data_IF_475003274916
#
_entry.id   IF_475003274916
#
_cell.length_a   1.000
_cell.length_b   1.000
_cell.length_c   1.000
_cell.angle_alpha   90.00
_cell.angle_beta   90.00
_cell.angle_gamma   90.00
#
_symmetry.space_group_name_H-M   'P 1'
#
loop_
_entity.id
_entity.type
_entity.pdbx_description
1 polymer ?
#
# COMPACT_ATOMS: atom_id res chain seq x y z
N UNK A 1 -7.01 75.23 -52.39
CA UNK A 1 -6.11 74.66 -51.15
C UNK A 1 -6.67 73.81 -50.08
N UNK A 2 -6.21 72.78 -50.24
CA UNK A 2 -6.63 71.24 -49.14
C UNK A 2 -5.63 70.80 -47.73
N UNK A 3 -6.71 71.64 -46.81
CA UNK A 3 -5.84 71.06 -45.98
C UNK A 3 -6.06 69.69 -45.63
N UNK A 4 -5.16 68.63 -45.25
CA UNK A 4 -5.42 67.08 -45.03
C UNK A 4 -5.07 67.20 -43.62
N UNK A 5 -6.24 67.00 -43.03
CA UNK A 5 -6.30 66.26 -41.86
C UNK A 5 -5.79 64.94 -41.05
N UNK A 6 -4.41 65.11 -40.80
CA UNK A 6 -3.52 63.76 -39.95
C UNK A 6 -4.08 63.77 -39.31
N UNK A 7 -4.90 61.89 -39.41
CA UNK A 7 -5.39 61.29 -38.15
C UNK A 7 -4.24 61.05 -37.30
N UNK A 8 -4.00 60.98 -36.10
CA UNK A 8 -3.37 60.53 -34.84
C UNK A 8 -3.76 59.04 -34.64
N UNK A 9 -2.48 58.43 -34.71
CA UNK A 9 -3.26 56.75 -34.04
C UNK A 9 -2.47 56.52 -32.41
N UNK A 10 -3.23 57.22 -31.49
CA UNK A 10 -2.48 56.52 -30.17
C UNK A 10 -3.82 56.32 -29.52
N UNK A 11 -4.45 54.83 -29.74
CA UNK A 11 -5.35 53.93 -28.69
C UNK A 11 -4.22 53.20 -28.25
N UNK A 12 -3.95 53.39 -27.66
CA UNK A 12 -3.25 52.30 -26.68
C UNK A 12 -4.70 51.60 -25.63
N UNK A 13 -4.99 50.37 -26.21
CA UNK A 13 -6.13 49.65 -25.72
C UNK A 13 -5.01 49.30 -24.14
N UNK A 14 -5.11 49.78 -23.42
CA UNK A 14 -5.20 49.85 -22.01
C UNK A 14 -5.85 48.31 -21.76
N UNK A 15 -5.47 47.11 -22.35
CA UNK A 15 -5.85 45.60 -21.29
C UNK A 15 -5.98 45.43 -19.83
N UNK A 16 -6.68 46.19 -19.35
CA UNK A 16 -6.73 45.86 -18.02
C UNK A 16 -7.32 44.86 -17.84
N UNK A 17 -6.39 43.93 -16.76
CA UNK A 17 -6.57 42.42 -16.41
C UNK A 17 -8.10 42.06 -16.32
N UNK A 18 -9.48 42.35 -16.68
CA UNK A 18 -10.55 42.06 -16.20
C UNK A 18 -11.11 41.72 -15.12
N UNK A 19 -11.39 41.98 -13.84
CA UNK A 19 -11.55 41.18 -12.26
C UNK A 19 -11.97 39.85 -12.41
N UNK A 20 -12.91 39.92 -13.94
CA UNK A 20 -13.38 38.46 -14.41
C UNK A 20 -12.01 37.18 -14.68
N UNK A 21 -10.95 37.70 -15.60
CA UNK A 21 -10.21 37.14 -15.69
C UNK A 21 -9.37 36.40 -14.74
N UNK A 22 -9.47 37.29 -13.39
CA UNK A 22 -8.44 36.94 -12.35
C UNK A 22 -9.34 35.73 -11.59
N UNK A 23 -11.21 36.28 -11.19
CA UNK A 23 -11.90 35.02 -10.86
C UNK A 23 -12.19 33.98 -11.50
N UNK A 24 -12.34 33.94 -12.90
CA UNK A 24 -11.82 32.46 -13.67
C UNK A 24 -10.54 31.95 -13.15
N UNK A 25 -9.30 32.49 -13.31
CA UNK A 25 -8.46 31.64 -12.72
C UNK A 25 -8.11 31.27 -11.52
N UNK A 26 -8.88 31.90 -10.66
CA UNK A 26 -8.84 31.32 -9.62
C UNK A 26 -9.68 29.77 -9.27
N UNK A 27 -10.94 30.32 -9.93
CA UNK A 27 -12.13 29.18 -9.83
C UNK A 27 -11.18 27.67 -10.76
N UNK A 28 -10.45 27.92 -11.49
CA UNK A 28 -9.76 27.13 -12.47
C UNK A 28 -8.89 26.46 -11.64
N UNK A 29 -8.07 27.17 -10.71
CA UNK A 29 -7.23 26.69 -9.96
C UNK A 29 -7.74 25.91 -9.11
N UNK A 30 -8.92 26.23 -8.40
CA UNK A 30 -9.69 25.93 -7.06
C UNK A 30 -10.14 24.02 -7.92
N UNK A 31 -10.52 24.12 -9.16
CA UNK A 31 -10.99 23.25 -9.79
C UNK A 31 -9.97 21.98 -9.68
N UNK A 32 -8.91 22.27 -10.60
CA UNK A 32 -7.64 21.51 -10.00
C UNK A 32 -7.34 20.83 -9.36
N UNK A 33 -7.04 21.47 -8.15
CA UNK A 33 -7.01 21.11 -6.88
C UNK A 33 -7.50 20.16 -6.26
N UNK A 34 -9.02 19.99 -6.27
CA UNK A 34 -10.01 19.31 -5.95
C UNK A 34 -9.81 18.08 -6.31
N UNK A 35 -9.61 18.50 -7.95
CA UNK A 35 -9.70 17.09 -8.66
C UNK A 35 -8.15 16.26 -8.56
N UNK A 36 -7.28 17.11 -8.54
CA UNK A 36 -5.59 16.66 -7.86
C UNK A 36 -6.08 16.01 -6.45
N UNK A 37 -6.51 16.09 -5.68
CA UNK A 37 -6.85 15.59 -4.37
C UNK A 37 -7.86 14.33 -4.59
N UNK A 38 -8.76 14.43 -5.09
CA UNK A 38 -9.42 13.24 -5.73
C UNK A 38 -9.11 12.21 -6.01
N UNK A 39 -8.33 12.51 -7.23
CA UNK A 39 -7.44 11.62 -7.92
C UNK A 39 -6.43 10.79 -6.61
N UNK A 40 -5.72 11.30 -6.25
CA UNK A 40 -4.71 11.09 -5.02
C UNK A 40 -5.29 9.85 -4.16
N UNK A 41 -6.96 10.19 -3.84
CA UNK A 41 -7.54 9.98 -2.95
C UNK A 41 -7.53 8.40 -3.28
N UNK A 42 -8.20 8.34 -4.45
CA UNK A 42 -8.48 7.29 -5.08
C UNK A 42 -7.38 6.16 -5.79
N UNK A 43 -5.82 6.83 -5.34
CA UNK A 43 -5.07 5.87 -5.74
C UNK A 43 -4.72 5.06 -4.84
N UNK A 44 -4.35 6.16 -3.61
CA UNK A 44 -4.43 5.01 -2.68
C UNK A 44 -4.90 3.95 -2.16
N UNK A 45 -6.33 4.16 -2.54
CA UNK A 45 -7.44 2.95 -2.62
C UNK A 45 -7.35 1.81 -3.17
N UNK A 46 -6.31 2.12 -4.25
CA UNK A 46 -6.18 1.17 -5.67
C UNK A 46 -4.82 0.10 -5.01
N UNK A 47 -4.04 0.82 -4.63
CA UNK A 47 -2.87 0.24 -3.75
C UNK A 47 -3.34 -0.93 -2.93
N UNK A 48 -4.39 -0.48 -1.96
CA UNK A 48 -4.42 -1.25 -0.57
C UNK A 48 -5.17 -2.56 -1.22
N UNK A 49 -6.27 -2.22 -2.30
CA UNK A 49 -7.24 -3.49 -2.62
C UNK A 49 -5.80 -4.41 -3.50
N UNK A 50 -5.04 -4.22 -4.04
CA UNK A 50 -4.26 -4.79 -4.97
C UNK A 50 -3.03 -5.77 -3.93
N UNK A 51 -2.40 -4.38 -2.84
CA UNK A 51 -2.11 -5.19 -1.40
C UNK A 51 -2.41 -6.45 -0.58
N UNK A 52 -4.15 -6.33 -0.50
CA UNK A 52 -4.51 -7.06 -0.13
C UNK A 52 -5.28 -8.06 -0.65
N UNK A 53 -5.01 -8.16 -2.16
CA UNK A 53 -5.21 -9.48 -2.99
C UNK A 53 -3.92 -10.44 -2.95
N UNK A 54 -2.69 -9.33 -3.23
CA UNK A 54 -1.12 -10.09 -3.13
C UNK A 54 -1.08 -10.56 -1.92
N UNK A 55 -1.38 -9.94 -0.51
CA UNK A 55 -0.98 -10.69 0.36
C UNK A 55 -1.57 -12.52 0.72
N UNK A 56 -3.12 -12.58 0.25
CA UNK A 56 -4.27 -13.27 0.09
C UNK A 56 -3.63 -14.85 -0.71
N UNK A 57 -2.90 -14.12 -1.99
CA UNK A 57 -2.17 -15.26 -2.76
C UNK A 57 -1.10 -15.31 -2.53
N UNK A 58 0.22 -14.12 -2.17
CA UNK A 58 0.92 -14.98 -1.11
C UNK A 58 0.64 -15.67 -0.16
N UNK A 59 -0.10 -15.89 0.64
CA UNK A 59 -0.40 -17.05 1.88
C UNK A 59 -0.95 -18.01 0.98
N UNK A 60 -1.75 -17.93 -0.17
CA UNK A 60 -2.27 -19.63 -0.57
C UNK A 60 -1.29 -19.86 -1.44
N UNK A 61 -0.03 -19.26 -2.06
CA UNK A 61 1.15 -20.18 -2.85
C UNK A 61 2.03 -20.70 -1.17
N UNK A 62 2.21 -20.21 -0.55
CA UNK A 62 2.57 -20.23 0.83
C UNK A 62 2.63 -21.38 1.21
N UNK A 63 1.40 -21.71 1.70
CA UNK A 63 0.25 -23.04 1.96
C UNK A 63 0.24 -23.86 0.88
N UNK A 64 0.23 -23.84 -0.27
CA UNK A 64 0.60 -24.81 -1.44
C UNK A 64 2.08 -25.35 -1.95
N UNK A 65 2.84 -24.27 -1.50
CA UNK A 65 4.10 -24.68 -2.07
C UNK A 65 5.55 -24.87 -1.41
N UNK A 66 5.01 -24.18 -0.16
CA UNK A 66 6.28 -24.25 0.87
C UNK A 66 5.54 -24.86 2.67
N UNK A 67 4.74 -25.54 2.33
CA UNK A 67 4.27 -26.67 3.54
C UNK A 67 5.02 -28.30 3.15
N UNK A 68 5.96 -28.41 3.75
CA UNK A 68 6.61 -29.98 4.15
C UNK A 68 5.71 -31.32 5.25
N UNK A 69 6.11 -32.36 5.41
CA UNK A 69 6.15 -33.22 6.02
C UNK A 69 6.43 -32.49 7.81
N UNK A 70 7.59 -32.04 7.80
CA UNK A 70 7.55 -31.26 9.07
C UNK A 70 7.41 -29.67 8.95
N UNK A 71 6.06 -29.27 8.32
CA UNK A 71 5.49 -27.87 8.62
C UNK A 71 6.21 -27.34 7.36
N UNK A 72 6.54 -25.82 8.03
CA UNK A 72 7.27 -24.77 7.59
C UNK A 72 9.05 -24.80 7.60
N UNK A 73 9.86 -25.41 7.81
CA UNK A 73 10.83 -26.08 7.95
C UNK A 73 12.10 -24.96 7.53
N UNK A 74 11.83 -24.06 7.38
CA UNK A 74 12.66 -22.77 7.24
C UNK A 74 13.56 -22.09 8.52
N UNK A 75 14.96 -21.95 8.52
CA UNK A 75 15.22 -21.39 9.28
C UNK A 75 15.94 -19.60 9.36
N UNK A 76 14.69 -19.41 8.58
CA UNK A 76 14.40 -17.86 8.43
C UNK A 76 13.79 -17.65 7.60
N UNK A 77 12.85 -16.09 7.87
CA UNK A 77 11.98 -15.59 7.33
C UNK A 77 12.59 -15.16 5.65
N UNK A 78 14.06 -14.28 5.94
CA UNK A 78 14.58 -13.83 4.46
C UNK A 78 14.80 -15.66 3.54
N UNK A 79 15.00 -16.66 4.06
CA UNK A 79 15.25 -17.69 3.48
C UNK A 79 14.07 -18.22 2.67
N UNK A 80 12.91 -17.92 3.87
CA UNK A 80 11.72 -18.69 3.17
C UNK A 80 10.84 -17.68 2.18
N UNK A 81 10.91 -16.52 2.55
CA UNK A 81 10.73 -15.13 1.23
C UNK A 81 11.31 -15.15 0.27
N UNK A 82 12.72 -15.50 0.37
CA UNK A 82 13.59 -15.65 -1.03
C UNK A 82 12.76 -16.82 -1.75
N UNK A 83 13.10 -18.39 -0.99
CA UNK A 83 12.83 -19.40 -1.98
C UNK A 83 11.34 -19.26 -2.48
N UNK A 84 10.17 -18.34 -1.68
CA UNK A 84 8.88 -18.16 -1.92
C UNK A 84 9.32 -17.32 -3.65
N UNK A 85 10.14 -16.46 -3.37
CA UNK A 85 10.10 -15.56 -4.84
C UNK A 85 11.09 -16.53 -5.96
N UNK A 86 12.34 -17.28 -5.44
CA UNK A 86 12.20 -18.11 -6.36
C UNK A 86 11.52 -18.95 -7.07
N UNK A 87 10.59 -19.65 -6.60
CA UNK A 87 9.45 -20.38 -6.97
C UNK A 87 8.04 -19.47 -7.93
N UNK A 88 8.08 -18.67 -8.29
CA UNK A 88 7.40 -17.26 -8.55
C UNK A 88 5.69 -16.77 -8.10
N UNK A 89 6.16 -17.49 -6.83
CA UNK A 89 4.81 -17.26 -5.80
C UNK A 89 4.40 -15.81 -5.66
N UNK A 90 5.37 -14.75 -5.93
CA UNK A 90 5.19 -13.55 -5.21
C UNK A 90 4.42 -12.29 -6.87
N UNK A 91 3.87 -13.37 -7.82
CA UNK A 91 3.08 -12.52 -8.21
C UNK A 91 2.40 -11.05 -7.90
N UNK A 92 2.55 -9.91 -8.97
CA UNK A 92 1.91 -8.68 -8.21
C UNK A 92 2.60 -8.07 -7.65
N UNK A 93 3.66 -8.32 -6.84
CA UNK A 93 4.84 -7.33 -6.11
C UNK A 93 5.91 -7.23 -6.41
N UNK A 94 6.58 -6.06 -5.86
CA UNK A 94 8.23 -5.30 -6.63
C UNK A 94 8.91 -6.46 -5.73
N UNK A 95 9.90 -7.01 -6.31
CA UNK A 95 11.28 -8.38 -6.26
C UNK A 95 12.26 -7.06 -6.13
N UNK A 96 13.32 -6.89 -5.52
CA UNK A 96 14.38 -6.72 -5.33
C UNK A 96 15.50 -7.48 -5.10
N UNK A 97 16.55 -7.52 -6.09
CA UNK A 97 17.46 -8.74 -6.06
C UNK A 97 17.55 -9.44 -7.20
N UNK A 98 18.13 -10.71 -7.69
CA UNK A 98 18.27 -11.85 -8.78
C UNK A 98 17.45 -13.26 -7.57
N UNK A 99 15.73 -13.03 -8.86
CA UNK A 99 14.78 -14.05 -8.29
C UNK A 99 15.49 -15.30 -7.93
N UNK A 100 16.37 -15.71 -8.79
CA UNK A 100 17.07 -17.35 -8.99
C UNK A 100 18.01 -17.35 -7.61
N UNK A 101 18.37 -16.21 -6.99
CA UNK A 101 19.30 -16.49 -5.95
C UNK A 101 18.94 -16.86 -4.88
N UNK A 102 17.36 -17.34 -4.73
CA UNK A 102 16.76 -17.22 -2.94
C UNK A 102 17.13 -16.47 -1.96
N UNK A 103 17.51 -15.38 -2.03
CA UNK A 103 17.61 -14.17 -1.40
C UNK A 103 17.24 -13.17 -1.81
N UNK A 104 16.69 -13.11 -2.70
CA UNK A 104 15.56 -11.68 -3.33
C UNK A 104 14.64 -11.09 -2.06
N UNK A 105 14.41 -10.44 -2.37
CA UNK A 105 13.54 -9.25 -0.94
C UNK A 105 12.29 -8.88 -1.96
N UNK A 106 11.34 -8.59 -1.00
CA UNK A 106 10.10 -8.76 -1.28
C UNK A 106 9.77 -6.99 -0.69
N UNK A 107 8.73 -6.49 -1.29
CA UNK A 107 8.40 -5.12 -1.31
C UNK A 107 7.16 -4.53 -1.22
N UNK A 108 6.30 -4.39 -0.92
CA UNK A 108 4.47 -3.76 -1.37
C UNK A 108 4.92 -1.97 -1.93
N UNK A 109 3.70 -1.99 -2.59
CA UNK A 109 3.76 -0.55 -3.22
C UNK A 109 3.77 0.68 -2.93
N UNK A 110 4.31 0.63 -1.30
CA UNK A 110 4.61 1.68 -0.38
C UNK A 110 6.51 2.05 -0.04
N UNK A 111 6.69 0.75 -0.74
CA UNK A 111 8.28 0.87 -0.31
C UNK A 111 8.62 0.14 0.96
N UNK A 112 7.94 -0.51 1.70
CA UNK A 112 7.70 -1.43 2.26
C UNK A 112 8.06 -2.91 2.28
N UNK A 113 9.60 -3.24 2.98
CA UNK A 113 9.69 -4.73 2.70
C UNK A 113 8.42 -5.63 3.37
N UNK A 114 7.97 -7.06 2.72
CA UNK A 114 7.52 -7.65 3.05
C UNK A 114 8.36 -9.19 3.48
N UNK A 115 7.78 -9.71 4.57
CA UNK A 115 8.44 -10.80 4.89
C UNK A 115 7.60 -12.45 4.91
N UNK A 116 8.11 -13.31 4.77
CA UNK A 116 7.13 -14.57 4.97
C UNK A 116 7.98 -15.11 5.96
N UNK A 117 7.69 -15.24 7.09
CA UNK A 117 8.30 -16.28 8.61
C UNK A 117 7.71 -17.35 8.85
N UNK A 118 8.59 -18.73 9.02
CA UNK A 118 8.05 -19.56 9.76
C UNK A 118 7.27 -19.09 10.91
N UNK A 119 5.91 -19.72 11.51
CA UNK A 119 5.73 -18.98 13.08
C UNK A 119 5.82 -20.53 13.85
N UNK A 120 6.88 -20.48 14.88
CA UNK A 120 6.85 -21.63 15.88
C UNK A 120 5.62 -21.43 17.28
N UNK A 121 4.86 -20.36 16.60
CA UNK A 121 3.79 -20.08 17.83
C UNK A 121 2.96 -20.74 18.51
N UNK A 122 3.03 -22.45 18.48
CA UNK A 122 2.40 -23.74 18.53
C UNK A 122 3.42 -24.24 19.57
N UNK A 123 4.70 -24.05 20.03
CA UNK A 123 5.16 -24.71 21.17
C UNK A 123 5.85 -25.84 20.98
N UNK A 124 5.62 -26.59 19.61
CA UNK A 124 5.90 -28.20 19.57
C UNK A 124 7.11 -28.30 18.76
N UNK A 125 7.70 -27.62 18.72
CA UNK A 125 9.23 -27.55 17.71
C UNK A 125 8.99 -27.81 16.45
N UNK A 126 7.82 -27.59 15.28
CA UNK A 126 7.28 -27.64 14.48
C UNK A 126 6.91 -26.31 13.81
N UNK A 127 7.20 -25.76 12.94
CA UNK A 127 6.78 -24.14 12.67
C UNK A 127 5.60 -25.00 11.59
N UNK A 128 4.51 -25.30 12.68
CA UNK A 128 3.00 -25.53 11.87
C UNK A 128 2.46 -24.70 11.11
N UNK A 129 3.04 -22.99 11.49
CA UNK A 129 1.99 -21.41 10.69
C UNK A 129 3.43 -21.11 10.29
N UNK A 130 3.33 -19.96 9.98
CA UNK A 130 3.99 -18.68 9.51
C UNK A 130 2.90 -17.36 9.21
N UNK A 131 3.94 -16.27 9.40
CA UNK A 131 3.49 -14.82 9.19
C UNK A 131 4.05 -13.94 8.18
N UNK A 132 2.90 -13.25 7.86
CA UNK A 132 3.34 -12.69 6.61
C UNK A 132 3.66 -11.08 7.15
N UNK A 133 4.54 -10.52 7.01
CA UNK A 133 4.88 -8.94 7.82
C UNK A 133 5.45 -8.12 6.53
N UNK A 134 4.27 -6.90 6.88
CA UNK A 134 4.35 -5.91 5.71
C UNK A 134 4.54 -4.77 6.81
N UNK A 135 5.22 -3.94 6.47
CA UNK A 135 6.02 -2.64 6.92
C UNK A 135 5.87 -0.99 6.02
N UNK A 136 5.75 -0.50 6.60
CA UNK A 136 5.45 1.33 5.96
C UNK A 136 4.06 1.40 5.37
N UNK A 137 3.20 0.81 5.58
CA UNK A 137 1.63 0.67 5.13
C UNK A 137 1.00 2.35 5.54
N UNK A 138 0.46 3.02 4.56
CA UNK A 138 -0.35 3.55 5.25
C UNK A 138 -1.61 3.64 5.77
N UNK A 139 -1.98 5.03 6.48
CA UNK A 139 -3.21 4.85 7.49
C UNK A 139 -3.94 4.64 6.98
N UNK A 140 -4.32 5.14 5.85
CA UNK A 140 -5.88 4.30 4.85
C UNK A 140 -6.19 2.61 4.65
N UNK A 141 -4.55 2.96 4.12
CA UNK A 141 -4.30 1.17 3.75
C UNK A 141 -4.33 0.80 4.99
N UNK A 142 -3.62 0.42 5.99
CA UNK A 142 -3.98 -0.30 7.37
C UNK A 142 -5.22 -0.42 7.43
N UNK A 143 -5.93 0.09 7.94
CA UNK A 143 -7.24 -0.07 8.04
C UNK A 143 -8.10 -0.69 7.38
N UNK A 144 -7.71 -0.58 5.81
CA UNK A 144 -8.53 -1.27 4.52
C UNK A 144 -8.07 -3.01 4.64
N UNK A 145 -6.62 -3.12 4.62
CA UNK A 145 -6.18 -4.39 4.17
C UNK A 145 -6.35 -5.14 5.95
N UNK A 146 -6.50 -4.94 7.11
CA UNK A 146 -6.28 -5.03 8.40
C UNK A 146 -8.23 -5.50 8.26
N UNK A 147 -8.94 -4.97 8.04
CA UNK A 147 -10.60 -5.51 7.78
C UNK A 147 -10.80 -6.02 7.27
N UNK A 148 -9.89 -5.98 5.58
CA UNK A 148 -9.87 -7.12 4.65
C UNK A 148 -9.80 -8.44 4.56
N UNK A 149 -8.34 -8.31 5.55
CA UNK A 149 -7.79 -9.68 6.00
C UNK A 149 -8.55 -10.64 6.75
N UNK A 150 -9.02 -9.44 8.24
CA UNK A 150 -10.19 -10.20 8.90
C UNK A 150 -11.63 -10.90 7.78
N UNK A 151 -11.99 -10.12 7.26
CA UNK A 151 -12.94 -10.80 6.49
C UNK A 151 -12.86 -12.10 5.41
N UNK A 152 -11.42 -12.00 4.65
CA UNK A 152 -11.58 -12.89 4.23
C UNK A 152 -11.06 -14.57 4.56
N UNK A 153 -10.70 -14.44 5.81
CA UNK A 153 -10.91 -15.72 6.36
C UNK A 153 -9.39 -16.88 6.26
N UNK A 154 -9.13 -17.28 6.77
CA UNK A 154 -7.61 -18.32 6.77
C UNK A 154 -6.34 -17.39 7.39
N UNK A 155 -6.59 -16.55 7.90
CA UNK A 155 -5.85 -15.90 8.76
C UNK A 155 -6.09 -16.27 10.62
N UNK A 156 -5.09 -16.99 10.73
CA UNK A 156 -5.27 -17.09 12.58
C UNK A 156 -4.99 -16.24 13.46
N UNK A 157 -4.68 -15.51 12.76
CA UNK A 157 -4.14 -13.92 13.69
C UNK A 157 -3.78 -12.79 13.00
N UNK A 158 -4.09 -11.32 13.86
CA UNK A 158 -3.68 -10.34 13.17
C UNK A 158 -2.93 -9.17 14.14
N UNK A 159 -1.62 -8.83 13.90
CA UNK A 159 -1.08 -7.84 14.42
C UNK A 159 -1.04 -6.73 13.79
N UNK A 160 -1.82 -5.19 14.54
CA UNK A 160 -1.78 -4.19 13.90
C UNK A 160 -0.73 -2.65 14.89
N UNK A 161 0.24 -2.58 14.34
CA UNK A 161 1.04 -1.89 15.32
C UNK A 161 1.93 -2.30 16.76
N UNK A 162 1.94 -4.07 16.68
CA UNK A 162 1.90 -4.75 18.07
C UNK A 162 0.86 -5.17 18.47
N UNK A 163 -0.39 -4.01 18.52
CA UNK A 163 -1.86 -4.82 18.93
C UNK A 163 -2.26 -6.62 18.25
N UNK A 164 -2.45 -6.94 19.41
CA UNK A 164 -2.87 -8.26 18.74
C UNK A 164 -4.27 -9.17 18.14
N UNK A 165 -4.42 -9.38 17.84
CA UNK A 165 -6.14 -10.11 17.62
C UNK A 165 -5.83 -11.44 17.13
N UNK A 166 -5.84 -12.22 18.17
CA UNK A 166 -5.58 -13.72 17.95
C UNK A 166 -6.64 -14.49 16.85
N UNK A 167 -7.93 -13.81 17.39
CA UNK A 167 -8.75 -14.63 16.33
C UNK A 167 -9.20 -13.88 15.39
N UNK A 168 -7.87 -13.30 14.67
CA UNK A 168 -8.45 -12.43 13.61
C UNK A 168 -9.19 -11.74 13.31
N UNK A 169 -9.62 -11.06 14.54
CA UNK A 169 -11.01 -10.60 14.38
C UNK A 169 -10.52 -8.75 14.76
N UNK A 170 -10.68 -7.70 13.65
CA UNK A 170 -10.47 -6.79 13.43
C UNK A 170 -11.80 -5.99 12.94
N UNK A 171 -12.67 -5.19 14.20
CA UNK A 171 -13.61 -4.71 13.31
C UNK A 171 -12.89 -3.64 12.63
N UNK A 172 -13.66 -2.20 11.97
CA UNK A 172 -13.30 -0.93 10.94
C UNK A 172 -12.83 0.14 12.48
N UNK A 173 -13.56 -0.12 13.78
CA UNK A 173 -13.21 0.91 14.72
C UNK A 173 -11.75 0.63 15.21
N UNK A 174 -11.13 -0.80 15.69
CA UNK A 174 -10.23 -1.59 16.26
C UNK A 174 -9.03 -0.85 15.25
N UNK A 175 -9.59 -1.21 14.12
CA UNK A 175 -8.29 -0.38 12.66
C UNK A 175 -7.58 0.79 13.02
N UNK A 176 -8.95 1.53 12.75
CA UNK A 176 -9.12 3.12 12.85
C UNK A 176 -8.21 3.59 13.79
N UNK A 177 -8.07 3.07 15.04
CA UNK A 177 -7.85 3.33 16.69
C UNK A 177 -5.87 3.21 16.67
N UNK A 178 -5.95 1.87 15.81
CA UNK A 178 -4.87 1.21 15.55
C UNK A 178 -3.39 1.26 14.89
N UNK A 179 -4.39 2.01 13.59
CA UNK A 179 -3.26 2.52 12.60
C UNK A 179 -2.80 3.60 12.43
N UNK A 180 -1.72 3.78 12.89
CA UNK A 180 -0.81 4.86 13.46
C UNK A 180 -1.23 6.57 11.75
N UNK A 181 -1.30 7.28 12.07
CA UNK A 181 -0.87 8.54 10.94
C UNK A 181 0.05 8.36 9.82
N UNK A 182 -0.10 8.99 8.82
CA UNK A 182 0.97 9.01 8.30
C UNK A 182 2.17 9.98 8.67
N UNK A 183 3.57 9.73 7.96
CA UNK A 183 4.51 10.79 8.73
C UNK A 183 5.05 11.50 6.78
N UNK A 184 4.41 12.36 6.68
CA UNK A 184 4.34 12.96 5.29
C UNK A 184 3.74 12.26 4.36
N UNK A 185 4.57 11.64 3.49
CA UNK A 185 4.04 10.95 2.40
C UNK A 185 4.45 9.30 3.02
N UNK A 186 4.97 9.02 4.10
CA UNK A 186 5.73 7.76 3.91
C UNK A 186 4.52 7.00 5.26
N UNK A 187 3.90 5.83 4.72
CA UNK A 187 3.32 5.07 5.81
C UNK A 187 4.16 4.85 7.38
N UNK A 188 3.74 4.29 8.18
CA UNK A 188 4.15 4.16 9.13
C UNK A 188 4.03 2.83 9.74
N UNK A 189 2.72 2.06 9.44
CA UNK A 189 2.19 1.12 9.97
C UNK A 189 2.79 -0.37 9.88
N UNK A 190 2.72 -1.18 10.76
CA UNK A 190 3.02 -2.67 10.47
C UNK A 190 2.20 -3.25 10.78
N UNK A 191 2.05 -4.38 9.74
CA UNK A 191 0.81 -5.24 9.83
C UNK A 191 1.77 -6.75 9.81
N UNK A 192 1.16 -7.75 10.43
CA UNK A 192 1.29 -9.07 10.61
C UNK A 192 0.25 -10.02 10.62
N UNK A 193 0.31 -10.63 9.50
CA UNK A 193 -0.91 -11.78 9.02
C UNK A 193 -0.33 -13.41 9.27
N UNK A 194 -0.80 -14.00 10.62
CA UNK A 194 -0.19 -14.74 10.97
C UNK A 194 -1.41 -16.13 10.55
N UNK A 195 -0.93 -17.52 9.94
CA UNK A 195 -1.77 -18.37 9.48
C UNK A 195 -1.14 -19.45 9.78
N UNK A 196 -2.04 -20.63 10.19
CA UNK A 196 -2.12 -21.95 10.89
C UNK A 196 -1.75 -23.27 9.34
N UNK A 197 -0.90 -23.92 9.33
CA UNK A 197 -0.50 -24.64 8.58
C UNK A 197 -1.86 -25.94 8.94
#
# INVERSE_FOLDING_TARGET
MNEVSVLNPSDKTDRGMSADAGATALFILVIIGVIAAGVWAMWGKKDAGSELTNYQNLATNTIGMMKGVDGYAFTSGAKMTGTLIQAGAAKGMTVHGDPASGTATLWNSWGGQVVVAPDTAGGTGFNNGFTITTNKVPQSACVSISTGMSRSGGTSGIKINGNNHPDAKVTAENASSECKADSGRAGTNILVFSYNG
#
